data_IF_303712144165
#
_entry.id   IF_303712144165
#
_cell.length_a   1.000
_cell.length_b   1.000
_cell.length_c   1.000
_cell.angle_alpha   90.00
_cell.angle_beta   90.00
_cell.angle_gamma   90.00
#
_symmetry.space_group_name_H-M   'P 1'
#
loop_
_entity.id
_entity.type
_entity.pdbx_description
1 polymer ?
#
# COMPACT_ATOMS: atom_id res chain seq x y z
N UNK A 1 22.87 3.85 26.72
CA UNK A 1 22.66 1.92 26.77
C UNK A 1 21.04 2.18 27.18
N UNK A 2 20.67 2.27 25.68
CA UNK A 2 20.35 0.83 24.76
C UNK A 2 21.13 1.91 23.44
N UNK A 3 22.32 1.43 22.84
CA UNK A 3 22.82 0.77 21.50
C UNK A 3 21.87 -0.19 20.63
N UNK A 4 20.65 0.38 20.26
CA UNK A 4 20.31 -0.51 19.26
C UNK A 4 20.78 -1.39 18.09
N UNK A 5 21.83 -1.82 18.75
CA UNK A 5 22.19 -2.81 17.54
C UNK A 5 22.00 -2.78 15.71
N UNK A 6 22.66 -2.39 15.07
CA UNK A 6 22.56 -2.46 14.01
C UNK A 6 22.09 -4.09 13.28
N UNK A 7 20.56 -4.42 12.84
CA UNK A 7 19.79 -4.97 12.13
C UNK A 7 20.74 -4.94 10.91
N UNK A 8 21.87 -5.58 10.79
CA UNK A 8 21.88 -6.28 9.08
C UNK A 8 20.69 -6.61 8.58
N UNK A 9 19.31 -5.95 8.09
CA UNK A 9 18.98 -6.51 7.01
C UNK A 9 19.29 -6.64 6.08
N UNK A 10 19.27 -7.86 4.98
CA UNK A 10 19.34 -8.29 3.95
C UNK A 10 18.54 -6.76 3.24
N UNK A 11 19.21 -6.55 2.10
CA UNK A 11 19.20 -5.81 0.96
C UNK A 11 17.48 -6.20 0.48
N UNK A 12 16.77 -6.91 0.94
CA UNK A 12 15.52 -7.15 0.02
C UNK A 12 14.24 -5.97 0.83
N UNK A 13 13.91 -5.35 0.00
CA UNK A 13 12.57 -4.53 0.56
C UNK A 13 11.52 -5.73 1.05
N UNK A 14 10.57 -5.12 2.35
CA UNK A 14 9.81 -6.07 2.90
C UNK A 14 8.52 -5.88 2.27
N UNK A 15 8.54 -7.30 1.43
CA UNK A 15 7.02 -7.33 0.64
C UNK A 15 6.23 -7.79 1.35
N UNK A 16 5.28 -7.57 1.52
CA UNK A 16 3.61 -8.25 2.26
C UNK A 16 2.79 -8.62 1.51
N UNK A 17 1.99 -9.49 1.07
CA UNK A 17 0.78 -9.34 0.92
C UNK A 17 -0.10 -8.53 1.79
N UNK A 18 -1.39 -8.12 1.08
CA UNK A 18 -2.09 -6.86 1.88
C UNK A 18 -3.04 -7.39 3.10
N UNK A 19 -3.32 -8.43 3.20
CA UNK A 19 -3.52 -9.49 4.14
C UNK A 19 -2.85 -9.10 5.06
N UNK A 20 -1.42 -9.78 4.97
CA UNK A 20 -0.31 -9.74 6.30
C UNK A 20 0.00 -8.71 6.12
N UNK A 21 0.28 -7.33 5.35
CA UNK A 21 0.68 -6.19 5.92
C UNK A 21 -0.28 -5.67 7.04
N UNK A 22 -1.46 -5.76 6.87
CA UNK A 22 -2.69 -5.18 7.91
C UNK A 22 -2.13 -5.99 9.21
N UNK A 23 -2.53 -7.21 9.15
CA UNK A 23 -2.07 -8.26 10.18
C UNK A 23 -0.20 -7.36 11.17
N UNK A 24 0.57 -7.37 10.08
CA UNK A 24 1.73 -6.74 10.86
C UNK A 24 1.75 -5.46 11.55
N UNK A 25 1.16 -4.31 10.88
CA UNK A 25 0.31 -3.20 11.26
C UNK A 25 -0.05 -3.43 12.66
N UNK A 26 -1.61 -4.36 12.53
CA UNK A 26 -1.72 -4.61 14.15
C UNK A 26 -1.21 -5.34 14.93
N UNK A 27 -0.15 -5.83 14.50
CA UNK A 27 0.75 -6.42 15.60
C UNK A 27 1.46 -5.73 16.23
N UNK A 28 1.64 -4.52 15.61
CA UNK A 28 2.91 -3.05 15.88
C UNK A 28 1.64 -2.12 16.69
N UNK A 29 0.59 -1.68 16.26
CA UNK A 29 -0.25 -0.87 16.66
C UNK A 29 -1.87 -1.47 16.40
N UNK A 30 -2.11 -2.56 17.83
CA UNK A 30 -3.56 -3.07 17.99
C UNK A 30 -4.17 -2.52 17.66
N UNK A 31 -4.22 -0.28 18.12
CA UNK A 31 -5.69 0.23 18.29
C UNK A 31 -5.90 0.80 16.55
N UNK A 32 -5.03 0.53 15.53
CA UNK A 32 -4.97 0.72 14.00
C UNK A 32 -5.93 0.23 13.54
N UNK A 33 -7.06 1.28 13.20
CA UNK A 33 -8.34 0.89 12.15
C UNK A 33 -7.91 0.62 10.56
N UNK A 34 -6.86 0.18 10.69
CA UNK A 34 -6.22 0.13 9.21
C UNK A 34 -7.15 -1.46 9.04
N UNK A 35 -7.95 -1.49 8.01
CA UNK A 35 -8.72 -2.78 6.53
C UNK A 35 -7.91 -2.76 5.97
N UNK A 36 -7.81 -4.46 5.43
CA UNK A 36 -7.26 -4.56 4.36
C UNK A 36 -7.96 -3.84 3.33
N UNK A 37 -9.71 -3.56 3.67
CA UNK A 37 -10.29 -2.78 1.97
C UNK A 37 -10.00 -1.26 2.26
N UNK A 38 -9.18 -0.50 2.90
CA UNK A 38 -8.49 0.83 2.85
C UNK A 38 -7.14 0.64 2.03
N UNK A 39 -6.43 -0.66 2.67
CA UNK A 39 -5.43 -0.60 1.83
C UNK A 39 -5.34 -1.66 0.38
N UNK A 40 -6.38 -1.81 -0.34
CA UNK A 40 -6.67 -2.42 -1.23
C UNK A 40 -7.33 -0.99 -1.98
N UNK A 41 -7.85 -0.28 -1.53
CA UNK A 41 -8.22 1.26 -2.15
C UNK A 41 -7.27 2.32 -2.05
N UNK A 42 -6.26 2.41 -1.45
CA UNK A 42 -4.91 3.20 -1.36
C UNK A 42 -4.12 2.07 -2.77
N UNK A 43 -3.77 1.07 -3.17
CA UNK A 43 -3.24 0.70 -3.80
C UNK A 43 -4.04 0.95 -5.47
N UNK A 44 -5.40 0.93 -5.20
CA UNK A 44 -6.34 1.08 -6.81
C UNK A 44 -6.20 2.57 -7.16
N UNK A 45 -6.38 2.85 -5.84
CA UNK A 45 -5.85 4.67 -6.40
C UNK A 45 -4.86 5.43 -6.32
N UNK A 46 -3.52 4.01 -6.28
CA UNK A 46 -2.11 4.59 -7.33
C UNK A 46 -0.98 5.13 -6.22
N UNK A 47 -2.14 5.27 -5.14
CA UNK A 47 -0.84 6.18 -4.00
C UNK A 47 0.11 5.30 -3.29
N UNK A 48 0.26 3.81 -3.13
CA UNK A 48 0.60 3.02 -2.30
C UNK A 48 1.03 2.00 -3.67
N UNK A 49 2.22 1.78 -4.11
CA UNK A 49 2.93 1.45 -5.54
C UNK A 49 2.56 0.03 -4.91
N UNK A 50 2.16 -1.16 -5.67
CA UNK A 50 2.21 -2.47 -5.22
C UNK A 50 2.26 -3.46 -6.70
N UNK A 51 2.87 -4.71 -6.47
CA UNK A 51 3.62 -5.61 -7.84
C UNK A 51 2.28 -6.34 -7.79
N UNK A 52 1.87 -6.82 -9.08
CA UNK A 52 0.70 -7.71 -8.97
C UNK A 52 1.46 -9.34 -9.34
N UNK A 53 1.07 -10.12 -8.30
CA UNK A 53 1.90 -11.34 -8.88
C UNK A 53 0.66 -12.44 -8.38
N UNK A 54 -0.07 -13.05 -10.09
CA UNK A 54 -1.21 -13.55 -10.25
C UNK A 54 -2.40 -12.61 -9.78
N UNK A 55 -2.82 -13.80 -8.36
CA UNK A 55 -4.20 -13.46 -7.57
C UNK A 55 -3.79 -12.30 -6.74
N UNK A 56 -2.46 -12.15 -6.01
CA UNK A 56 -2.07 -11.49 -5.20
C UNK A 56 -1.19 -10.21 -5.60
N UNK A 57 -1.54 -9.54 -5.12
CA UNK A 57 -0.89 -7.87 -4.91
C UNK A 57 0.25 -8.19 -3.14
N UNK A 58 1.27 -7.83 -3.70
CA UNK A 58 2.20 -7.15 -2.83
C UNK A 58 3.02 -6.07 -2.99
N UNK A 59 2.99 -5.37 -1.40
CA UNK A 59 2.92 -4.59 -1.36
C UNK A 59 4.82 -4.15 -0.31
N UNK A 60 4.99 -3.48 -0.60
CA UNK A 60 6.23 -3.00 0.41
C UNK A 60 6.02 -2.50 1.67
N UNK A 61 6.18 -2.63 2.67
CA UNK A 61 6.09 -2.08 4.10
C UNK A 61 6.56 -1.07 4.12
N UNK A 62 8.05 -0.47 4.25
CA UNK A 62 8.62 0.28 4.37
C UNK A 62 8.18 1.85 3.51
N UNK A 63 7.20 1.69 2.27
CA UNK A 63 6.72 2.44 1.93
C UNK A 63 5.31 3.09 2.33
N UNK A 64 4.63 1.57 2.73
CA UNK A 64 3.51 1.73 3.68
C UNK A 64 3.73 2.96 5.02
N UNK A 65 4.75 2.47 5.38
CA UNK A 65 5.02 2.84 6.51
C UNK A 65 5.43 4.32 6.45
N UNK A 66 6.19 4.83 5.65
CA UNK A 66 6.47 5.97 5.01
C UNK A 66 5.41 6.87 4.73
N UNK A 67 4.13 6.60 4.24
CA UNK A 67 3.21 6.92 3.63
C UNK A 67 2.05 7.39 5.30
N UNK A 68 2.18 6.30 5.56
CA UNK A 68 1.10 6.70 7.06
C UNK A 68 1.63 7.47 7.90
N UNK A 69 3.62 7.68 7.82
CA UNK A 69 4.00 8.91 8.98
C UNK A 69 3.93 9.85 8.39
N UNK A 70 4.21 10.49 6.80
CA UNK A 70 4.44 11.20 6.01
C UNK A 70 3.12 12.09 6.03
N UNK A 71 2.11 11.13 6.17
CA UNK A 71 0.62 11.48 5.47
C UNK A 71 0.23 12.10 3.62
N UNK A 72 -0.60 12.40 3.72
CA UNK A 72 -0.81 12.61 2.37
C UNK A 72 -0.42 13.85 1.88
N UNK A 73 0.87 14.35 1.53
CA UNK A 73 0.55 15.43 0.81
C UNK A 73 0.04 15.12 -0.43
N UNK A 74 -0.89 16.22 -0.54
CA UNK A 74 -1.64 15.82 -1.79
C UNK A 74 -0.48 15.66 -3.44
N UNK A 75 -1.49 14.82 -4.04
CA UNK A 75 -0.75 13.95 -5.26
C UNK A 75 -1.65 13.64 -5.96
N UNK A 76 -3.19 13.85 -6.11
CA UNK A 76 -4.23 14.04 -6.26
C UNK A 76 -3.97 14.15 -8.44
N UNK A 77 -3.29 13.59 -9.01
CA UNK A 77 -2.50 13.79 -10.11
C UNK A 77 -2.74 12.26 -10.94
N UNK A 78 -3.99 11.80 -11.36
CA UNK A 78 -3.95 11.68 -13.06
C UNK A 78 -5.20 10.99 -13.19
N UNK A 79 -5.78 12.11 -14.54
CA UNK A 79 -6.57 11.95 -15.56
C UNK A 79 -7.40 10.79 -15.94
N UNK A 80 -8.38 10.32 -15.46
CA UNK A 80 -9.13 9.39 -15.89
C UNK A 80 -9.84 9.60 -17.23
N UNK A 81 -9.17 9.56 -18.20
CA UNK A 81 -10.09 9.49 -19.75
C UNK A 81 -11.06 8.32 -19.38
N UNK A 82 -12.64 8.99 -19.55
CA UNK A 82 -13.72 8.83 -19.88
C UNK A 82 -13.96 8.06 -20.86
N UNK A 83 -13.53 6.56 -21.57
CA UNK A 83 -13.66 6.37 -22.23
C UNK A 83 -14.91 6.42 -22.89
N UNK A 84 -15.53 6.79 -24.03
CA UNK A 84 -16.76 7.40 -24.68
C UNK A 84 -17.70 6.14 -24.21
N UNK A 85 -19.03 6.52 -24.07
CA UNK A 85 -19.93 5.16 -23.88
C UNK A 85 -19.85 5.15 -25.98
N UNK A 86 -20.37 3.45 -25.30
CA UNK A 86 -20.43 3.04 -26.65
C UNK A 86 -21.93 3.28 -26.93
N UNK A 87 -22.20 4.20 -28.66
CA UNK A 87 -23.22 4.34 -29.08
C UNK A 87 -23.80 2.84 -29.63
N UNK A 88 -25.13 2.75 -28.80
CA UNK A 88 -26.04 1.73 -29.73
C UNK A 88 -26.08 2.06 -31.45
N UNK A 89 -26.07 0.89 -32.06
CA UNK A 89 -26.58 1.46 -33.01
C UNK A 89 -27.89 0.52 -33.66
N UNK A 90 -28.99 1.64 -34.48
CA UNK A 90 -30.29 1.53 -34.23
C UNK A 90 -30.60 0.32 -34.95
#
# INVERSE_FOLDING_TARGET
>A
MVEVSGRMHSHLAPMRGIRQAVLEIKAADPHTALTERAVRRMVAEGTIPAVRVGRKQLINLDVLYAYLTNGSAAAAEDTTNTAGIRPVRE
#
